data_IF_706397284647
#
_entry.id   IF_706397284647
#
_cell.length_a   1.000
_cell.length_b   1.000
_cell.length_c   1.000
_cell.angle_alpha   90.00
_cell.angle_beta   90.00
_cell.angle_gamma   90.00
#
_symmetry.space_group_name_H-M   'P 1'
#
loop_
_entity.id
_entity.type
_entity.pdbx_description
1 polymer ?
#
# COMPACT_ATOMS: atom_id res chain seq x y z
N UNK A 1 -16.49 20.83 -0.25
CA UNK A 1 -15.55 22.09 -1.12
C UNK A 1 -14.02 21.67 -0.93
N UNK A 2 -13.45 20.85 -2.17
CA UNK A 2 -12.37 20.88 -2.66
C UNK A 2 -11.75 22.38 -2.70
N UNK A 3 -10.70 22.60 -2.27
CA UNK A 3 -9.88 23.80 -2.58
C UNK A 3 -8.87 23.60 -3.31
N UNK A 4 -9.57 24.08 -4.75
CA UNK A 4 -8.44 24.46 -5.80
C UNK A 4 -7.31 24.97 -5.69
N UNK A 5 -5.91 24.82 -5.30
CA UNK A 5 -4.60 25.29 -4.93
C UNK A 5 -4.82 25.91 -6.73
N UNK A 6 -4.71 27.36 -6.58
CA UNK A 6 -4.01 27.66 -8.18
C UNK A 6 -2.72 27.49 -8.50
N UNK A 7 -2.95 26.85 -9.11
CA UNK A 7 -1.19 26.55 -10.46
C UNK A 7 -0.66 27.86 -11.04
N UNK A 8 0.69 27.88 -10.68
CA UNK A 8 1.07 29.17 -11.06
C UNK A 8 1.13 29.35 -13.17
N UNK A 9 -0.15 30.70 -13.38
CA UNK A 9 -0.68 30.77 -14.45
C UNK A 9 0.46 30.41 -15.75
N UNK A 10 1.63 30.51 -16.09
CA UNK A 10 3.16 30.48 -16.89
C UNK A 10 3.79 29.09 -16.31
N UNK A 11 3.87 28.45 -15.74
CA UNK A 11 4.72 27.54 -15.29
C UNK A 11 5.38 26.70 -16.33
N UNK A 12 6.38 27.01 -17.15
CA UNK A 12 6.91 26.25 -18.33
C UNK A 12 6.93 24.80 -17.66
N UNK A 13 7.83 24.37 -16.73
CA UNK A 13 7.57 23.05 -15.88
C UNK A 13 6.39 22.35 -16.18
N UNK A 14 5.43 22.78 -15.99
CA UNK A 14 3.75 22.07 -15.92
C UNK A 14 3.43 21.81 -17.30
N UNK A 15 4.02 22.12 -18.79
CA UNK A 15 4.23 21.68 -19.76
C UNK A 15 5.35 21.06 -20.52
N UNK A 16 6.03 20.56 -19.37
CA UNK A 16 7.23 19.50 -20.21
C UNK A 16 6.35 18.22 -19.44
N UNK A 17 6.48 17.31 -20.25
CA UNK A 17 6.44 15.88 -19.75
C UNK A 17 8.02 15.16 -20.25
N UNK A 18 8.45 15.50 -18.94
CA UNK A 18 9.92 15.53 -18.51
C UNK A 18 9.75 13.93 -19.12
N UNK A 19 10.82 12.66 -19.65
CA UNK A 19 10.81 11.51 -19.49
C UNK A 19 11.74 11.41 -17.79
N UNK A 20 10.87 10.79 -17.17
CA UNK A 20 11.05 10.44 -16.11
C UNK A 20 12.51 9.68 -16.20
N UNK A 21 13.56 9.67 -15.76
CA UNK A 21 14.63 9.02 -15.63
C UNK A 21 14.25 7.68 -15.02
N UNK A 22 14.41 6.66 -15.95
CA UNK A 22 14.30 5.01 -15.69
C UNK A 22 15.30 4.42 -14.37
N UNK A 23 16.11 5.23 -13.95
CA UNK A 23 17.02 5.00 -13.21
C UNK A 23 16.20 5.40 -11.83
N UNK A 24 15.41 6.50 -12.12
CA UNK A 24 14.71 7.18 -10.73
C UNK A 24 13.49 6.44 -10.68
N UNK A 25 12.78 5.45 -11.43
CA UNK A 25 11.74 5.01 -11.61
C UNK A 25 11.85 3.42 -10.37
N UNK A 26 13.53 2.88 -11.33
CA UNK A 26 13.82 1.90 -10.73
C UNK A 26 13.85 2.10 -8.82
N UNK A 27 14.56 2.66 -8.66
CA UNK A 27 14.91 3.43 -7.37
C UNK A 27 13.35 3.17 -6.48
N UNK A 28 12.96 4.17 -7.25
CA UNK A 28 11.06 4.23 -6.81
C UNK A 28 10.70 2.84 -6.41
N UNK A 29 10.44 2.39 -7.81
CA UNK A 29 9.99 0.70 -7.02
C UNK A 29 10.79 -0.08 -5.92
N UNK A 30 11.98 0.02 -6.00
CA UNK A 30 13.13 -0.64 -5.01
C UNK A 30 12.11 -0.26 -3.57
N UNK A 31 12.36 1.05 -3.68
CA UNK A 31 12.01 1.50 -2.48
C UNK A 31 10.98 1.58 -2.19
N UNK A 32 9.69 0.95 -2.80
CA UNK A 32 8.33 0.68 -2.74
C UNK A 32 8.37 -0.66 -2.17
N UNK A 33 9.13 -1.60 -2.24
CA UNK A 33 9.34 -3.00 -2.23
C UNK A 33 8.91 -3.54 -0.73
N UNK A 34 8.30 -4.23 -0.84
CA UNK A 34 8.08 -5.24 1.12
C UNK A 34 9.08 -5.18 1.75
N UNK A 35 9.67 -5.25 3.17
CA UNK A 35 10.61 -5.74 3.93
C UNK A 35 10.60 -7.29 3.71
N UNK A 36 9.80 -7.96 3.58
CA UNK A 36 9.85 -9.75 3.10
C UNK A 36 10.89 -9.71 1.95
N UNK A 37 10.93 -8.50 0.69
CA UNK A 37 11.38 -8.75 -0.32
C UNK A 37 12.86 -8.36 -0.55
N UNK A 38 13.14 -7.08 0.65
CA UNK A 38 14.20 -6.59 0.52
C UNK A 38 15.30 -7.10 1.30
N UNK A 39 14.45 -7.92 2.82
CA UNK A 39 15.89 -8.76 3.41
C UNK A 39 15.41 -9.91 4.19
N UNK A 40 15.94 -10.71 4.22
CA UNK A 40 15.91 -11.95 4.54
C UNK A 40 14.98 -12.39 5.97
N UNK A 41 15.31 -11.17 6.87
CA UNK A 41 15.17 -11.31 8.26
C UNK A 41 14.48 -10.20 8.52
N UNK A 42 13.37 -9.86 9.82
CA UNK A 42 13.58 -8.85 10.38
C UNK A 42 14.33 -7.34 10.59
N UNK A 43 14.10 -6.62 10.65
CA UNK A 43 15.29 -5.45 10.63
C UNK A 43 14.91 -4.88 12.26
N UNK A 44 13.51 -4.56 12.40
CA UNK A 44 12.77 -4.27 13.23
C UNK A 44 11.98 -4.73 14.00
N UNK A 45 11.44 -4.73 15.63
CA UNK A 45 10.86 -5.49 16.01
C UNK A 45 9.29 -5.20 15.82
N UNK A 46 9.05 -4.35 15.07
CA UNK A 46 7.69 -3.52 14.21
C UNK A 46 7.91 -4.49 13.10
N UNK A 47 8.60 -5.21 12.64
CA UNK A 47 8.49 -6.13 11.10
C UNK A 47 8.25 -7.07 11.97
N UNK A 48 8.71 -7.55 12.99
CA UNK A 48 8.77 -8.69 14.18
C UNK A 48 7.55 -9.05 13.72
N UNK A 49 6.15 -8.26 13.99
CA UNK A 49 4.98 -8.62 14.36
C UNK A 49 3.93 -9.28 12.83
N UNK A 50 4.98 -7.75 11.70
CA UNK A 50 4.02 -8.40 10.62
C UNK A 50 5.19 -9.28 9.55
N UNK A 51 6.05 -10.06 10.52
CA UNK A 51 6.71 -10.73 9.29
C UNK A 51 5.66 -12.20 8.64
N UNK A 52 5.40 -12.62 9.33
CA UNK A 52 4.61 -14.18 8.45
C UNK A 52 3.07 -13.64 8.80
N UNK A 53 2.69 -13.62 7.87
CA UNK A 53 0.85 -12.32 7.84
C UNK A 53 0.12 -13.78 7.31
N UNK A 54 1.05 -14.84 6.93
CA UNK A 54 0.09 -15.93 5.96
C UNK A 54 -0.27 -16.90 6.99
N UNK A 55 -1.84 -17.18 7.16
CA UNK A 55 -1.67 -17.90 8.12
C UNK A 55 -1.95 -19.49 7.76
N UNK A 56 -1.44 -20.33 9.02
CA UNK A 56 -1.25 -21.79 8.22
C UNK A 56 -2.47 -22.31 8.22
N UNK A 57 -3.43 -21.77 8.41
CA UNK A 57 -4.76 -22.72 8.12
C UNK A 57 -5.58 -21.25 6.76
N UNK A 58 -5.51 -21.82 5.56
CA UNK A 58 -6.59 -20.73 4.58
C UNK A 58 -8.24 -20.84 5.27
N UNK A 59 -7.70 -19.13 5.35
CA UNK A 59 -9.11 -18.67 5.82
C UNK A 59 -10.31 -18.36 4.90
N UNK A 60 -10.93 -19.52 4.91
CA UNK A 60 -12.58 -19.60 4.05
C UNK A 60 -13.48 -18.56 4.72
N UNK A 61 -13.65 -16.94 3.57
CA UNK A 61 -14.84 -16.35 4.33
C UNK A 61 -16.12 -17.09 3.81
N UNK A 62 -16.23 -17.73 3.17
CA UNK A 62 -17.73 -18.77 3.26
C UNK A 62 -18.21 -19.62 4.11
N UNK A 63 -16.99 -20.07 4.84
CA UNK A 63 -17.38 -21.32 5.66
C UNK A 63 -18.17 -20.62 7.03
N UNK A 64 -19.23 -20.59 7.18
CA UNK A 64 -20.50 -20.06 7.85
C UNK A 64 -20.10 -20.97 9.11
N UNK A 65 -19.13 -21.89 9.45
CA UNK A 65 -18.66 -22.64 10.61
C UNK A 65 -17.89 -21.62 11.46
N UNK A 66 -16.82 -20.91 10.65
CA UNK A 66 -15.79 -20.18 11.25
C UNK A 66 -16.16 -19.35 11.13
N UNK A 67 -16.51 -18.20 10.21
CA UNK A 67 -16.66 -17.28 9.65
C UNK A 67 -17.75 -16.18 10.35
N UNK A 68 -17.98 -15.63 11.51
CA UNK A 68 -18.55 -15.00 12.28
C UNK A 68 -18.51 -13.38 11.59
N UNK A 69 -18.46 -12.78 10.79
CA UNK A 69 -18.41 -11.17 10.35
C UNK A 69 -19.49 -10.17 11.16
N UNK A 70 -19.26 -9.48 11.86
CA UNK A 70 -20.83 -8.80 12.37
C UNK A 70 -21.33 -7.92 10.96
N UNK A 71 -22.67 -8.37 10.77
CA UNK A 71 -23.62 -8.09 9.84
C UNK A 71 -24.53 -6.71 10.73
N UNK A 72 -24.14 -5.60 9.74
CA UNK A 72 -24.95 -4.67 10.35
C UNK A 72 -26.67 -4.57 9.84
N UNK A 73 -27.32 -4.00 10.86
CA UNK A 73 -29.03 -4.21 10.53
C UNK A 73 -29.80 -3.42 10.64
N UNK A 74 -30.75 -2.88 10.12
CA UNK A 74 -31.99 -2.11 9.90
C UNK A 74 -31.81 -1.07 11.59
N UNK A 75 -31.28 -1.81 12.68
CA UNK A 75 -31.16 -1.66 14.17
C UNK A 75 -30.12 -1.07 14.89
N UNK A 76 -28.85 -1.47 13.30
CA UNK A 76 -27.50 -1.27 14.32
C UNK A 76 -26.61 -0.92 12.82
#
# INVERSE_FOLDING_TARGET
PVYTVTRKPMSWHDNIDEPTDDEFLKLFHRAALQPRQKYSEPQTESQEIGWNTTPLIPVDRNDCRLHFPRRKTEFT
#
